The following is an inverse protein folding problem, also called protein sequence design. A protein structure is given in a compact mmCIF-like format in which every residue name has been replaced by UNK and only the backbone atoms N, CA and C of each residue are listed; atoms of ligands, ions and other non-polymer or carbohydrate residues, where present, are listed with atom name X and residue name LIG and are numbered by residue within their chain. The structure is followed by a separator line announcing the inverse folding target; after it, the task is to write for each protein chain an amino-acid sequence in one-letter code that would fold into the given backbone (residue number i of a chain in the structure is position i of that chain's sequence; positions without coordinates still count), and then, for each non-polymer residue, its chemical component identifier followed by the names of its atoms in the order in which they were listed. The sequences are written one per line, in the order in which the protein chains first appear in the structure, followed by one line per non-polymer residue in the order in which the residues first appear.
data_IF_520466511326
#
_entry.id   IF_520466511326
#
_cell.length_a   1.000
_cell.length_b   1.000
_cell.length_c   1.000
_cell.angle_alpha   90.00
_cell.angle_beta   90.00
_cell.angle_gamma   90.00
#
_symmetry.space_group_name_H-M   'P 1'
#
loop_
_entity.id
_entity.type
_entity.pdbx_description
1 polymer ?
#
# COMPACT_ATOMS: atom_id res chain seq x y z
N UNK A 1 -4.95 -23.81 -7.41
CA UNK A 1 -6.15 -24.11 -6.84
C UNK A 1 -7.06 -23.15 -5.41
N UNK A 2 -6.01 -23.38 -4.49
CA UNK A 2 -6.49 -22.19 -3.12
C UNK A 2 -6.28 -20.74 -3.51
N UNK A 3 -5.13 -20.51 -4.00
CA UNK A 3 -4.30 -19.07 -4.39
C UNK A 3 -5.47 -18.35 -4.93
N UNK A 4 -5.97 -18.79 -6.28
CA UNK A 4 -6.89 -17.85 -6.97
C UNK A 4 -7.70 -17.43 -5.95
N UNK A 5 -7.96 -18.11 -5.62
CA UNK A 5 -9.79 -17.65 -4.30
C UNK A 5 -9.43 -16.41 -3.40
N UNK A 6 -7.99 -16.72 -3.02
CA UNK A 6 -7.47 -15.31 -2.13
C UNK A 6 -7.88 -13.88 -3.23
N UNK A 7 -7.17 -14.03 -4.28
CA UNK A 7 -6.80 -12.80 -5.34
C UNK A 7 -7.93 -12.50 -5.26
N UNK A 8 -8.96 -13.14 -5.63
CA UNK A 8 -10.83 -12.84 -6.25
C UNK A 8 -11.41 -11.95 -4.82
N UNK A 9 -10.82 -12.57 -3.75
CA UNK A 9 -11.60 -12.37 -2.29
C UNK A 9 -10.97 -10.37 -1.92
N UNK A 10 -9.96 -10.18 -2.31
CA UNK A 10 -9.13 -9.65 -2.12
C UNK A 10 -9.28 -8.04 -3.42
N UNK A 11 -9.48 -7.89 -4.26
CA UNK A 11 -10.42 -7.63 -5.73
C UNK A 11 -11.81 -7.15 -4.87
N UNK A 12 -12.28 -8.34 -4.85
CA UNK A 12 -13.81 -7.78 -4.34
C UNK A 12 -13.73 -6.76 -2.94
N UNK A 13 -13.30 -7.02 -2.23
CA UNK A 13 -13.22 -6.66 -0.94
C UNK A 13 -12.58 -4.72 -1.23
N UNK A 14 -11.52 -4.69 -2.07
CA UNK A 14 -11.08 -3.84 -2.22
C UNK A 14 -12.47 -2.59 -3.11
N UNK A 15 -12.95 -3.35 -4.12
CA UNK A 15 -13.85 -2.85 -4.75
C UNK A 15 -15.50 -2.50 -3.93
N UNK A 16 -15.55 -2.96 -2.69
CA UNK A 16 -16.51 -2.67 -2.16
C UNK A 16 -16.00 -1.39 -1.34
N UNK A 17 -14.37 -1.77 -0.55
CA UNK A 17 -13.98 -0.23 -0.26
C UNK A 17 -14.39 0.66 -0.77
N UNK A 18 -13.80 0.99 -2.44
CA UNK A 18 -13.49 1.88 -3.63
C UNK A 18 -15.15 2.49 -3.17
N UNK A 19 -16.20 1.49 -3.32
CA UNK A 19 -17.65 1.88 -3.62
C UNK A 19 -18.07 2.92 -2.37
N UNK A 20 -17.73 2.56 -1.29
CA UNK A 20 -18.49 2.82 0.25
C UNK A 20 -17.57 4.44 0.28
N UNK A 21 -16.47 4.50 -0.25
CA UNK A 21 -15.68 5.73 -0.08
C UNK A 21 -16.37 6.66 -0.86
N UNK A 22 -16.47 6.13 -2.29
CA UNK A 22 -17.07 7.36 -3.35
C UNK A 22 -18.70 7.25 -2.88
N UNK A 23 -19.35 6.71 -2.18
CA UNK A 23 -20.85 7.35 -1.16
C UNK A 23 -20.34 8.10 -0.50
N UNK A 24 -19.37 8.31 -0.28
CA UNK A 24 -19.22 9.38 1.46
C UNK A 24 -18.03 10.22 0.56
N UNK A 25 -18.16 10.65 -0.88
CA UNK A 25 -16.84 11.76 -1.04
C UNK A 25 -15.33 11.78 -0.89
N UNK A 26 -15.31 10.23 -0.57
CA UNK A 26 -13.69 9.85 0.45
C UNK A 26 -12.88 9.29 -1.36
N UNK A 27 -11.89 9.52 -1.40
CA UNK A 27 -11.09 8.94 -2.68
C UNK A 27 -10.08 7.49 -1.59
N UNK A 28 -10.10 6.85 -2.48
CA UNK A 28 -8.54 5.18 -1.91
C UNK A 28 -8.14 5.06 -2.96
N UNK A 29 -6.85 5.21 -2.63
CA UNK A 29 -5.89 4.60 -3.36
C UNK A 29 -4.66 3.39 -2.72
N UNK A 30 -3.96 2.54 -3.85
CA UNK A 30 -3.86 1.49 -3.17
C UNK A 30 -1.87 1.69 -3.57
N UNK A 31 -1.37 1.78 -2.12
CA UNK A 31 0.04 1.78 -2.26
C UNK A 31 0.70 0.52 -1.10
N UNK A 32 1.95 0.63 -1.67
CA UNK A 32 2.92 -0.50 -0.85
C UNK A 32 3.74 0.19 0.02
N UNK A 33 2.83 0.18 0.99
CA UNK A 33 3.41 0.69 2.74
C UNK A 33 2.93 -0.25 3.61
N UNK A 34 3.87 -0.17 4.89
CA UNK A 34 3.65 -0.60 5.77
C UNK A 34 3.03 0.49 7.11
N UNK A 35 3.07 1.60 6.73
CA UNK A 35 2.68 2.77 7.57
C UNK A 35 1.59 2.67 7.87
N UNK A 36 0.82 2.76 9.26
CA UNK A 36 -0.21 2.64 10.43
C UNK A 36 -0.55 4.25 10.30
N UNK A 37 -0.98 5.51 9.78
CA UNK A 37 -1.17 6.35 10.11
C UNK A 37 -2.52 7.03 9.54
N UNK A 38 -2.63 8.40 10.24
CA UNK A 38 -3.80 9.23 10.18
C UNK A 38 -3.43 11.01 10.87
N UNK A 39 -3.68 11.50 9.61
CA UNK A 39 -3.31 12.50 9.94
C UNK A 39 -4.97 13.72 9.51
N UNK A 40 -5.03 14.28 11.03
CA UNK A 40 -6.01 14.98 11.09
C UNK A 40 -5.68 16.91 10.94
N UNK A 41 -6.32 17.30 9.86
CA UNK A 41 -6.07 18.92 9.88
C UNK A 41 -7.79 19.37 10.05
N UNK A 42 -7.99 19.68 11.85
CA UNK A 42 -9.10 20.54 12.17
C UNK A 42 -9.13 22.05 12.57
N UNK A 43 -9.95 22.58 12.98
CA UNK A 43 -10.01 23.80 13.65
C UNK A 43 -9.29 24.10 14.60
N UNK A 44 -8.91 22.88 15.44
CA UNK A 44 -8.35 22.79 16.66
C UNK A 44 -6.48 23.08 16.33
N UNK A 45 -6.16 22.51 15.01
CA UNK A 45 -4.74 22.10 14.56
C UNK A 45 -4.82 20.77 14.23
N UNK A 46 -3.23 20.73 13.61
CA UNK A 46 -2.95 19.51 13.14
C UNK A 46 -2.52 18.55 14.05
N UNK A 47 -3.03 17.30 13.77
CA UNK A 47 -2.35 16.26 14.09
C UNK A 47 -2.33 14.83 13.75
N UNK A 48 -1.37 13.87 14.55
CA UNK A 48 -0.77 12.78 13.93
C UNK A 48 -1.18 11.83 14.62
N UNK A 49 -2.14 10.47 13.89
CA UNK A 49 -1.79 9.54 15.06
C UNK A 49 -1.13 8.14 13.86
N UNK A 50 0.02 7.96 14.68
CA UNK A 50 0.57 6.23 14.43
C UNK A 50 0.50 5.80 15.70
N UNK A 51 0.61 4.15 14.36
CA UNK A 51 0.62 3.08 15.41
C UNK A 51 0.73 2.16 15.25
N UNK A 52 0.63 0.60 15.50
CA UNK A 52 0.94 -0.63 15.12
C UNK A 52 -0.38 -1.55 14.64
N UNK A 53 -1.68 -0.78 15.07
CA UNK A 53 -2.58 -1.02 14.04
C UNK A 53 -3.22 -1.01 13.32
N UNK A 54 -3.71 -1.81 12.09
CA UNK A 54 -4.32 -2.42 11.11
C UNK A 54 -5.94 -1.54 11.33
N UNK A 55 -6.45 -1.24 10.32
CA UNK A 55 -8.23 -0.84 10.01
C UNK A 55 -8.61 -2.07 10.58
N UNK A 56 -8.80 -2.89 11.53
CA UNK A 56 -9.81 -4.13 11.08
C UNK A 56 -10.57 -4.41 13.07
N UNK A 57 -10.85 -5.10 13.16
CA UNK A 57 -11.65 -5.58 14.48
C UNK A 57 -10.59 -6.49 15.31
N UNK A 58 -9.07 -7.10 15.31
CA UNK A 58 -8.53 -7.68 15.52
C UNK A 58 -8.28 -7.38 17.26
N UNK A 59 -8.14 -8.27 18.63
CA UNK A 59 -8.47 -7.72 19.77
C UNK A 59 -6.84 -7.79 20.07
N UNK A 60 -5.81 -7.30 19.91
CA UNK A 60 -4.86 -7.44 19.74
C UNK A 60 -4.41 -6.12 20.69
N UNK A 61 -3.23 -6.17 21.51
CA UNK A 61 -3.09 -4.89 21.83
C UNK A 61 -2.32 -4.15 21.06
N UNK A 62 -2.71 -2.96 21.09
CA UNK A 62 -2.11 -1.67 19.81
C UNK A 62 -1.50 -0.74 21.06
N UNK A 63 0.09 -0.45 20.63
CA UNK A 63 0.22 0.88 21.21
C UNK A 63 -0.37 1.86 19.56
N UNK A 64 -0.14 3.33 20.19
CA UNK A 64 -0.47 4.26 19.32
C UNK A 64 -0.10 5.90 20.03
N UNK A 65 1.14 6.61 18.94
CA UNK A 65 1.36 7.91 19.66
C UNK A 65 0.50 8.84 18.82
N UNK A 66 -0.59 10.25 19.36
CA UNK A 66 -1.42 10.90 19.26
C UNK A 66 -0.43 12.39 19.53
N UNK A 67 0.17 13.19 18.31
CA UNK A 67 0.84 14.71 18.81
C UNK A 67 -0.21 15.78 17.90
N UNK A 68 -0.05 16.58 18.26
CA UNK A 68 -0.52 17.63 17.86
C UNK A 68 0.97 18.52 17.51
N UNK A 69 1.34 18.14 16.19
CA UNK A 69 2.84 18.80 15.65
C UNK A 69 2.53 19.13 14.16
N UNK A 70 2.41 19.96 13.62
CA UNK A 70 2.03 20.80 12.36
C UNK A 70 3.45 20.33 11.10
N UNK A 71 4.75 20.32 12.03
CA UNK A 71 5.50 19.96 10.94
C UNK A 71 5.54 18.42 11.06
N UNK A 72 5.38 17.75 11.38
CA UNK A 72 5.34 16.04 11.93
C UNK A 72 3.74 15.79 10.44
N UNK A 73 2.90 16.84 10.62
CA UNK A 73 1.75 16.31 9.90
C UNK A 73 2.56 16.84 8.68
N UNK A 74 2.65 18.35 8.56
CA UNK A 74 3.14 18.49 7.04
C UNK A 74 4.18 17.65 6.40
N UNK A 75 5.24 17.17 7.13
CA UNK A 75 6.11 15.93 6.59
C UNK A 75 5.50 14.78 6.08
N UNK A 76 4.55 14.32 6.84
CA UNK A 76 4.06 13.25 5.81
C UNK A 76 3.07 13.37 5.19
N UNK A 77 2.03 14.02 5.22
CA UNK A 77 1.06 14.66 4.17
C UNK A 77 2.41 14.71 2.93
N UNK A 78 3.43 15.42 2.82
CA UNK A 78 4.17 15.28 1.50
C UNK A 78 4.61 14.36 1.03
N UNK A 79 5.11 13.30 2.29
CA UNK A 79 5.29 11.81 1.90
C UNK A 79 4.52 10.87 0.70
N UNK A 80 3.17 11.19 1.59
CA UNK A 80 2.07 10.32 0.99
C UNK A 80 1.56 11.12 -0.58
N UNK A 81 1.74 12.34 -0.64
CA UNK A 81 1.14 13.34 -1.81
C UNK A 81 1.98 12.96 -2.96
N UNK A 82 3.79 12.67 -2.38
CA UNK A 82 4.87 11.40 -3.48
C UNK A 82 4.38 10.76 -3.53
N UNK A 83 4.08 9.60 -2.72
CA UNK A 83 3.54 8.35 -3.00
C UNK A 83 2.48 8.16 -3.90
N UNK A 84 1.78 9.07 -3.71
CA UNK A 84 0.32 9.04 -4.56
C UNK A 84 0.73 9.30 -6.41
N UNK A 85 1.74 10.40 -6.47
CA UNK A 85 2.17 10.41 -7.97
C UNK A 85 2.81 9.72 -8.71
N UNK A 86 3.70 9.16 -7.77
CA UNK A 86 5.25 8.07 -7.85
C UNK A 86 4.00 7.02 -8.29
N UNK A 87 2.92 6.66 -8.22
CA UNK A 87 2.32 5.38 -8.49
C UNK A 87 1.71 5.53 -10.04
N UNK A 88 2.06 6.34 -10.63
CA UNK A 88 0.66 7.00 -11.70
C UNK A 88 1.65 6.74 -12.99
N UNK A 89 3.20 5.75 -12.66
CA UNK A 89 4.13 5.71 -13.80
C UNK A 89 4.07 4.42 -13.77
N UNK A 90 3.53 3.28 -13.63
CA UNK A 90 4.17 1.92 -13.90
C UNK A 90 3.53 1.26 -14.75
N UNK A 91 2.10 1.51 -14.78
CA UNK A 91 0.96 0.85 -15.62
C UNK A 91 1.47 0.42 -17.14
N UNK A 92 2.94 0.98 -17.56
CA UNK A 92 3.41 0.60 -19.33
C UNK A 92 4.66 -0.28 -18.75
N UNK A 93 4.64 -0.50 -18.30
CA UNK A 93 5.82 -1.63 -18.16
C UNK A 93 6.10 -3.24 -17.85
N UNK A 94 4.32 -3.69 -17.77
CA UNK A 94 4.21 -5.36 -17.49
C UNK A 94 4.02 -6.10 -19.04
N UNK A 95 3.96 -4.93 -20.23
CA UNK A 95 3.78 -5.50 -21.01
C UNK A 95 4.47 -6.37 -22.34
N UNK A 96 6.06 -6.33 -21.49
CA UNK A 96 7.46 -6.56 -22.54
C UNK A 96 7.66 -7.86 -22.30
N UNK A 97 7.17 -8.94 -21.76
CA UNK A 97 8.17 -10.27 -21.59
C UNK A 97 7.69 -11.54 -21.89
N UNK A 98 6.65 -11.62 -22.91
CA UNK A 98 5.83 -12.78 -23.05
C UNK A 98 6.12 -13.03 -24.61
N UNK A 99 7.05 -12.58 -25.48
CA UNK A 99 7.51 -13.04 -26.73
C UNK A 99 8.85 -13.12 -26.96
N UNK A 100 9.77 -14.18 -26.90
CA UNK A 100 11.29 -14.66 -27.60
C UNK A 100 11.11 -15.89 -26.48
N UNK A 101 11.22 -17.03 -26.75
CA UNK A 101 11.65 -18.19 -28.16
C UNK A 101 13.25 -18.42 -27.42
N UNK A 102 12.69 -19.87 -27.52
CA UNK A 102 14.25 -20.93 -27.31
C UNK A 102 15.21 -20.56 -27.61
N UNK A 103 16.42 -21.06 -27.12
CA UNK A 103 17.44 -21.09 -27.33
C UNK A 103 18.34 -21.04 -26.32
N UNK A 104 19.58 -22.43 -26.10
CA UNK A 104 20.32 -23.29 -25.45
C UNK A 104 21.42 -22.89 -24.80
N UNK A 105 22.18 -22.57 -23.70
CA UNK A 105 23.57 -22.07 -22.98
C UNK A 105 23.61 -21.97 -21.97
N UNK A 106 24.87 -22.87 -21.54
CA UNK A 106 25.37 -22.94 -20.02
C UNK A 106 26.25 -21.18 -19.65
N UNK A 107 26.29 -20.78 -18.56
CA UNK A 107 27.25 -20.17 -17.82
C UNK A 107 26.97 -18.88 -16.75
N UNK A 108 27.93 -18.79 -16.16
CA UNK A 108 27.45 -18.33 -14.81
C UNK A 108 27.32 -16.94 -14.87
N UNK A 109 26.27 -16.46 -13.51
CA UNK A 109 26.79 -14.55 -13.31
C UNK A 109 25.14 -14.18 -13.20
N UNK A 110 25.44 -14.08 -11.60
CA UNK A 110 24.64 -13.16 -10.64
C UNK A 110 23.37 -11.84 -11.06
N UNK A 111 22.45 -12.12 -10.17
CA UNK A 111 21.60 -11.31 -10.17
C UNK A 111 20.19 -11.99 -10.46
N UNK A 112 19.22 -12.46 -9.43
CA UNK A 112 18.28 -11.95 -9.67
C UNK A 112 17.44 -12.29 -8.36
N UNK A 113 17.15 -11.42 -7.33
CA UNK A 113 16.14 -11.84 -6.10
C UNK A 113 14.84 -11.72 -7.07
N UNK A 114 14.83 -13.69 -6.33
CA UNK A 114 13.54 -13.89 -5.52
C UNK A 114 13.68 -14.75 -4.76
N UNK A 115 12.83 -14.21 -3.86
CA UNK A 115 11.45 -15.33 -3.60
C UNK A 115 10.94 -14.06 -2.05
N UNK A 116 10.12 -13.21 -2.66
CA UNK A 116 8.61 -13.34 -2.08
C UNK A 116 8.77 -14.29 -0.48
N UNK A 117 8.96 -13.60 0.11
CA UNK A 117 8.25 -14.31 1.57
C UNK A 117 7.48 -12.97 2.20
N UNK A 118 6.16 -13.78 2.00
CA UNK A 118 5.17 -12.90 2.52
C UNK A 118 5.58 -13.19 4.10
N UNK A 119 5.54 -11.99 4.71
CA UNK A 119 5.13 -11.47 5.95
C UNK A 119 4.10 -10.54 6.18
N UNK A 120 2.85 -10.08 6.39
CA UNK A 120 2.30 -9.56 7.01
C UNK A 120 2.50 -9.48 8.56
N UNK A 121 2.59 -8.36 8.90
CA UNK A 121 2.99 -8.10 10.58
C UNK A 121 2.96 -5.95 10.54
#
# INVERSE_FOLDING_TARGET
MMRDRRKASAVEYYERLQDSCRRNGWTACSRNTHAKLALFDTAAGKFVLEGSSNLNEAPNWEQFSLEQDEDLYDFYLAALDRMEQTGAGTEEAEEREEDQGEDDGEEDGLWAETRNRGIWS
#
